data_IF_533698440233
#
_entry.id   IF_533698440233
#
_cell.length_a   1.000
_cell.length_b   1.000
_cell.length_c   1.000
_cell.angle_alpha   90.00
_cell.angle_beta   90.00
_cell.angle_gamma   90.00
#
_symmetry.space_group_name_H-M   'P 1'
#
loop_
_entity.id
_entity.type
_entity.pdbx_description
1 polymer ?
#
# COMPACT_ATOMS: atom_id res chain seq x y z
N UNK A 1 16.25 8.01 48.73
CA UNK A 1 16.39 6.63 47.76
C UNK A 1 15.57 6.68 46.30
N UNK A 2 14.00 7.27 46.62
CA UNK A 2 13.41 7.32 45.53
C UNK A 2 13.51 8.04 44.18
N UNK A 3 14.88 9.39 44.13
CA UNK A 3 14.29 10.66 43.17
C UNK A 3 15.49 9.85 42.06
N UNK A 4 16.54 9.02 42.54
CA UNK A 4 17.39 8.33 41.66
C UNK A 4 16.75 7.05 40.69
N UNK A 5 15.52 6.23 41.12
CA UNK A 5 14.77 5.75 40.34
C UNK A 5 13.52 5.92 39.74
N UNK A 6 13.24 7.25 39.75
CA UNK A 6 12.40 8.52 39.50
C UNK A 6 12.83 8.66 38.15
N UNK A 7 14.12 8.94 38.37
CA UNK A 7 14.58 10.28 36.90
C UNK A 7 15.30 8.74 36.17
N UNK A 8 15.56 7.53 36.60
CA UNK A 8 15.96 6.65 35.74
C UNK A 8 14.58 5.75 34.84
N UNK A 9 13.51 5.57 35.24
CA UNK A 9 12.49 5.15 34.85
C UNK A 9 11.87 6.46 33.91
N UNK A 10 11.97 7.78 34.19
CA UNK A 10 11.26 8.68 33.56
C UNK A 10 12.77 9.27 32.27
N UNK A 11 13.99 8.78 31.91
CA UNK A 11 14.91 8.74 31.52
C UNK A 11 14.44 7.47 29.95
N UNK A 12 14.51 5.99 30.87
CA UNK A 12 13.74 5.12 30.09
C UNK A 12 12.51 5.02 28.92
N UNK A 13 11.58 5.64 29.67
CA UNK A 13 10.53 6.12 29.36
C UNK A 13 10.06 7.11 28.07
N UNK A 14 11.04 7.88 28.18
CA UNK A 14 11.31 8.96 27.74
C UNK A 14 12.64 8.51 26.03
N UNK A 15 12.88 7.38 26.05
CA UNK A 15 13.94 6.81 25.16
C UNK A 15 12.81 5.89 24.86
N UNK A 16 12.16 5.54 25.10
CA UNK A 16 11.51 4.63 24.65
C UNK A 16 9.90 5.27 23.72
N UNK A 17 9.59 6.24 24.16
CA UNK A 17 8.92 7.42 23.25
C UNK A 17 8.93 8.01 22.05
N UNK A 18 10.79 8.69 22.32
CA UNK A 18 11.49 8.92 20.87
C UNK A 18 11.65 7.58 20.22
N UNK A 19 12.21 6.80 19.98
CA UNK A 19 12.08 5.77 19.22
C UNK A 19 10.81 5.42 18.97
N UNK A 20 9.97 5.59 19.26
CA UNK A 20 8.43 5.44 19.04
C UNK A 20 8.17 6.07 17.88
N UNK A 21 8.03 7.26 18.57
CA UNK A 21 8.00 8.72 17.34
C UNK A 21 9.01 8.48 15.77
N UNK A 22 10.21 8.37 16.54
CA UNK A 22 11.07 7.95 14.92
C UNK A 22 10.11 6.85 14.11
N UNK A 23 9.89 5.55 14.51
CA UNK A 23 9.56 4.64 13.49
C UNK A 23 8.12 5.14 13.47
N UNK A 24 7.11 5.91 14.25
CA UNK A 24 6.15 6.39 13.86
C UNK A 24 6.71 7.19 12.31
N UNK A 25 6.91 8.07 12.57
CA UNK A 25 7.81 9.39 11.55
C UNK A 25 8.38 8.26 10.10
N UNK A 26 8.99 7.32 10.50
CA UNK A 26 9.21 6.57 9.13
C UNK A 26 7.89 6.03 8.86
N UNK A 27 7.55 5.43 9.26
CA UNK A 27 6.09 4.44 8.95
C UNK A 27 5.28 5.57 7.59
N UNK A 28 4.94 6.93 8.25
CA UNK A 28 3.87 8.29 7.84
C UNK A 28 5.17 8.13 6.18
N UNK A 29 6.27 8.55 6.25
CA UNK A 29 6.68 9.16 5.15
C UNK A 29 7.30 7.45 4.46
N UNK A 30 7.07 6.92 4.44
CA UNK A 30 7.22 5.56 3.73
C UNK A 30 6.01 5.77 3.46
N UNK A 31 4.48 6.13 3.40
CA UNK A 31 3.46 5.71 3.77
C UNK A 31 3.26 6.81 2.13
N UNK A 32 3.66 8.07 2.57
CA UNK A 32 3.47 8.98 1.66
C UNK A 32 4.57 8.91 0.22
N UNK A 33 5.91 8.19 0.78
CA UNK A 33 6.50 7.75 -0.90
C UNK A 33 5.85 6.78 -1.35
N UNK A 34 5.44 5.75 -0.67
CA UNK A 34 4.49 4.73 -1.15
C UNK A 34 3.44 5.18 -2.37
N UNK A 35 2.38 5.87 -1.64
CA UNK A 35 1.77 6.59 -2.58
C UNK A 35 1.61 7.07 -3.98
N UNK A 36 3.31 8.05 -3.71
CA UNK A 36 3.91 9.11 -4.84
C UNK A 36 3.99 8.33 -5.82
N UNK A 37 4.77 6.92 -5.77
CA UNK A 37 5.59 6.03 -6.46
C UNK A 37 4.26 5.58 -7.10
N UNK A 38 3.12 4.65 -6.58
CA UNK A 38 2.17 4.00 -7.39
C UNK A 38 1.07 5.24 -8.01
N UNK A 39 1.43 6.39 -7.95
CA UNK A 39 0.07 7.30 -8.47
C UNK A 39 1.10 7.98 -9.79
N UNK A 40 2.42 8.16 -9.66
CA UNK A 40 3.63 8.29 -10.64
C UNK A 40 3.66 7.17 -11.68
N UNK A 41 3.46 5.92 -11.26
CA UNK A 41 3.52 4.75 -12.27
C UNK A 41 2.61 4.51 -12.97
N UNK A 42 1.07 4.82 -12.16
CA UNK A 42 -0.39 5.02 -12.92
C UNK A 42 -0.42 5.74 -14.16
N UNK A 43 0.18 7.19 -13.85
CA UNK A 43 -0.26 7.75 -15.11
C UNK A 43 0.42 7.93 -16.08
N UNK A 44 1.95 7.43 -16.32
CA UNK A 44 2.54 7.01 -17.37
C UNK A 44 2.19 5.27 -18.03
N UNK A 45 1.62 4.87 -17.22
CA UNK A 45 0.68 3.24 -17.88
C UNK A 45 -0.43 3.41 -18.46
N UNK A 46 -0.96 4.70 -18.00
CA UNK A 46 -2.10 5.02 -18.58
C UNK A 46 -2.37 6.29 -19.21
N UNK A 47 -1.22 6.66 -19.73
CA UNK A 47 -0.81 7.77 -20.69
C UNK A 47 -2.11 7.61 -21.63
N UNK A 48 -1.94 6.22 -22.35
CA UNK A 48 -2.20 6.13 -23.51
C UNK A 48 -4.06 5.48 -23.29
N UNK A 49 -4.50 5.13 -22.53
CA UNK A 49 -5.68 4.41 -22.44
C UNK A 49 -6.97 5.16 -22.30
N UNK A 50 -7.00 6.15 -21.54
CA UNK A 50 -7.98 7.37 -21.21
C UNK A 50 -7.25 8.44 -20.76
N UNK A 51 -7.64 9.64 -21.54
CA UNK A 51 -6.92 10.65 -21.57
C UNK A 51 -8.02 11.44 -20.75
N UNK A 52 -8.84 11.42 -19.61
CA UNK A 52 -9.62 11.46 -18.90
C UNK A 52 -9.92 11.43 -17.52
N UNK A 53 -8.33 10.09 -17.06
CA UNK A 53 -8.77 8.85 -15.51
C UNK A 53 -7.04 9.81 -15.23
N UNK A 54 -6.38 10.60 -15.43
CA UNK A 54 -5.33 11.21 -15.39
C UNK A 54 -5.38 12.05 -13.65
N UNK A 55 -6.42 12.74 -13.80
CA UNK A 55 -6.59 13.45 -12.43
C UNK A 55 -6.82 12.46 -11.35
N UNK A 56 -7.91 11.28 -11.88
CA UNK A 56 -8.23 10.55 -10.55
C UNK A 56 -7.13 9.89 -10.05
N UNK A 57 -6.43 9.64 -10.49
CA UNK A 57 -4.96 8.38 -10.57
C UNK A 57 -4.65 9.08 -8.97
N UNK A 58 -4.66 10.34 -8.98
CA UNK A 58 -3.91 10.84 -7.88
C UNK A 58 -5.01 11.11 -6.30
N UNK A 59 -5.85 10.07 -6.59
CA UNK A 59 -6.69 9.60 -5.47
C UNK A 59 -6.33 8.34 -4.58
N UNK A 60 -5.65 8.41 -3.52
CA UNK A 60 -5.40 6.62 -2.90
C UNK A 60 -6.41 5.91 -3.02
N UNK A 61 -7.82 5.74 -2.55
CA UNK A 61 -8.77 4.83 -3.35
C UNK A 61 -8.94 4.20 -4.89
N UNK A 62 -8.60 5.26 -5.44
CA UNK A 62 -9.38 4.99 -6.97
C UNK A 62 -8.04 4.64 -7.70
N UNK A 63 -6.13 4.62 -7.39
CA UNK A 63 -5.56 3.91 -7.78
C UNK A 63 -5.15 2.58 -7.41
N UNK A 64 -6.04 1.99 -6.37
CA UNK A 64 -6.29 0.64 -6.48
C UNK A 64 -6.76 -0.08 -7.83
N UNK A 65 -8.30 0.68 -8.42
CA UNK A 65 -9.63 -0.04 -8.77
C UNK A 65 -8.83 0.54 -10.52
N UNK A 66 -7.73 1.40 -10.64
CA UNK A 66 -7.47 1.83 -12.16
C UNK A 66 -6.10 0.52 -12.39
N UNK A 67 -5.53 0.02 -11.29
CA UNK A 67 -4.43 -1.24 -11.68
C UNK A 67 -5.27 -2.57 -11.75
N UNK A 68 -6.67 -2.54 -11.17
CA UNK A 68 -7.61 -3.52 -11.99
C UNK A 68 -8.31 -3.49 -13.40
N UNK A 69 -8.08 -2.26 -13.78
CA UNK A 69 -8.42 -2.11 -15.26
C UNK A 69 -7.53 -2.36 -15.92
N UNK A 70 -6.69 -1.69 -16.24
CA UNK A 70 -5.28 -1.96 -16.32
C UNK A 70 -4.73 -3.95 -16.85
N UNK A 71 -5.22 -4.60 -15.88
CA UNK A 71 -4.55 -5.89 -15.85
C UNK A 71 -5.87 -6.52 -16.24
N UNK A 72 -6.89 -6.08 -16.93
CA UNK A 72 -7.82 -6.75 -17.42
C UNK A 72 -8.93 -7.23 -16.50
N UNK A 73 -8.83 -7.55 -14.97
CA UNK A 73 -9.38 -7.58 -14.20
C UNK A 73 -10.50 -6.61 -13.68
N UNK A 74 -11.55 -5.84 -14.19
CA UNK A 74 -11.46 -4.62 -13.55
C UNK A 74 -12.50 -4.58 -11.86
N UNK A 75 -13.01 -5.74 -12.02
CA UNK A 75 -14.07 -6.55 -10.65
C UNK A 75 -13.05 -6.44 -9.55
N UNK A 76 -11.30 -7.04 -9.58
CA UNK A 76 -10.32 -7.38 -8.72
C UNK A 76 -9.78 -6.23 -7.77
N UNK A 77 -9.99 -5.09 -8.96
CA UNK A 77 -9.69 -3.96 -8.83
C UNK A 77 -10.33 -2.72 -7.60
N UNK A 78 -12.17 -2.95 -8.35
CA UNK A 78 -13.24 -2.78 -7.61
C UNK A 78 -13.05 -3.05 -6.37
N UNK A 79 -13.13 -4.41 -6.12
CA UNK A 79 -13.26 -5.04 -4.38
C UNK A 79 -12.12 -4.80 -3.65
N UNK A 80 -11.08 -5.21 -4.26
CA UNK A 80 -9.93 -4.28 -3.94
C UNK A 80 -9.92 -2.88 -2.87
N UNK A 81 -10.40 -1.77 -3.69
CA UNK A 81 -10.32 -0.26 -3.26
C UNK A 81 -11.53 -0.63 -2.63
N UNK A 82 -12.44 -0.97 -2.42
CA UNK A 82 -14.23 -1.10 -1.75
C UNK A 82 -13.52 -1.82 -0.55
N UNK A 83 -12.74 -2.67 0.02
CA UNK A 83 -11.99 -3.25 1.01
C UNK A 83 -11.08 -2.09 1.75
N UNK A 84 -10.32 -1.43 1.31
CA UNK A 84 -9.80 -0.67 1.27
C UNK A 84 -10.63 0.71 2.16
N UNK A 85 -11.41 1.07 1.46
CA UNK A 85 -11.87 1.85 1.68
C UNK A 85 -12.77 1.75 3.10
N UNK A 86 -13.33 0.52 3.35
CA UNK A 86 -14.19 -0.41 4.39
C UNK A 86 -13.00 -0.20 5.66
N UNK A 87 -11.79 -0.84 5.26
CA UNK A 87 -10.28 -0.88 6.86
C UNK A 87 -10.50 0.30 7.42
N UNK A 88 -10.09 0.94 5.97
CA UNK A 88 -9.93 2.73 6.28
C UNK A 88 -11.08 3.67 7.33
N UNK A 89 -11.80 3.19 7.37
CA UNK A 89 -13.54 3.73 8.09
C UNK A 89 -13.63 2.77 9.12
N UNK A 90 -13.38 1.71 9.22
CA UNK A 90 -13.63 1.30 10.46
C UNK A 90 -11.90 1.47 11.49
N UNK A 91 -10.71 1.73 10.71
CA UNK A 91 -9.68 2.66 11.35
C UNK A 91 -9.90 3.71 12.30
N UNK A 92 -10.70 4.41 11.65
CA UNK A 92 -11.13 5.80 11.73
C UNK A 92 -11.90 5.71 12.70
N UNK A 93 -12.87 4.57 13.06
CA UNK A 93 -13.94 4.67 14.53
C UNK A 93 -13.79 4.02 15.40
N UNK A 94 -11.84 2.92 14.98
CA UNK A 94 -11.64 2.59 16.33
C UNK A 94 -10.50 4.11 16.87
N UNK A 95 -9.66 5.06 15.96
CA UNK A 95 -9.18 5.99 16.60
C UNK A 95 -10.47 6.60 17.20
N UNK A 96 -11.42 7.38 16.85
CA UNK A 96 -12.02 8.10 17.61
C UNK A 96 -12.70 7.28 19.07
N UNK A 97 -13.50 6.53 18.90
CA UNK A 97 -13.77 5.76 19.86
C UNK A 97 -12.68 5.22 21.44
N UNK A 98 -12.12 5.25 20.95
CA UNK A 98 -10.95 4.02 21.85
C UNK A 98 -10.71 3.08 22.36
N UNK A 99 -12.13 2.27 21.76
CA UNK A 99 -12.68 1.09 22.23
C UNK A 99 -12.55 0.20 21.50
N UNK A 100 -11.48 -0.86 21.38
CA UNK A 100 -11.43 -1.62 20.76
C UNK A 100 -12.47 -3.07 21.34
N UNK A 101 -13.47 -3.11 20.44
CA UNK A 101 -14.41 -4.22 20.55
C UNK A 101 -13.75 -5.28 19.84
N UNK A 102 -13.04 -6.70 20.18
CA UNK A 102 -12.54 -7.74 20.02
C UNK A 102 -13.33 -8.26 18.57
N UNK A 103 -14.09 -8.51 18.36
CA UNK A 103 -15.11 -8.70 17.22
C UNK A 103 -14.42 -8.09 16.13
N UNK A 104 -14.71 -6.73 16.09
CA UNK A 104 -14.53 -5.66 15.40
C UNK A 104 -13.33 -5.64 14.78
N UNK A 105 -12.26 -5.74 15.52
CA UNK A 105 -11.13 -5.67 15.18
C UNK A 105 -10.81 -7.26 14.67
N UNK A 106 -11.35 -8.17 15.09
CA UNK A 106 -10.29 -9.77 14.18
C UNK A 106 -11.22 -9.42 12.77
N UNK A 107 -12.29 -8.87 12.69
CA UNK A 107 -12.88 -8.63 11.49
C UNK A 107 -11.98 -7.53 10.20
N UNK A 108 -11.52 -6.90 11.07
CA UNK A 108 -10.31 -5.47 10.48
C UNK A 108 -9.16 -6.36 10.19
N UNK A 109 -8.48 -7.07 10.81
CA UNK A 109 -7.80 -8.16 10.76
C UNK A 109 -7.57 -8.90 9.55
N UNK A 110 -8.95 -9.50 9.26
CA UNK A 110 -9.25 -10.37 8.45
C UNK A 110 -9.46 -9.80 6.83
N UNK A 111 -9.58 -8.48 6.89
CA UNK A 111 -10.43 -7.87 5.82
C UNK A 111 -8.46 -7.20 5.69
N UNK A 112 -7.45 -6.57 6.63
CA UNK A 112 -6.37 -6.23 5.95
C UNK A 112 -5.26 -7.56 5.37
N UNK A 113 -6.03 -8.36 5.46
CA UNK A 113 -5.23 -9.88 5.19
C UNK A 113 -5.72 -10.32 3.85
N UNK A 114 -6.96 -10.60 3.75
CA UNK A 114 -7.82 -9.95 2.30
C UNK A 114 -6.89 -9.13 1.43
N UNK A 115 -7.29 -8.02 1.71
CA UNK A 115 -6.68 -6.97 1.10
C UNK A 115 -5.04 -7.38 0.80
N UNK A 116 -4.77 -7.50 1.44
CA UNK A 116 -2.94 -7.92 0.94
C UNK A 116 -2.41 -8.83 -0.15
N UNK A 117 -3.78 -9.93 0.02
CA UNK A 117 -3.18 -11.13 -0.67
C UNK A 117 -4.16 -10.19 -2.41
N UNK A 118 -5.11 -9.72 -2.32
CA UNK A 118 -5.46 -9.37 -3.73
C UNK A 118 -4.45 -8.08 -4.12
N UNK A 119 -4.23 -7.54 -3.32
CA UNK A 119 -2.92 -5.97 -3.97
C UNK A 119 -1.84 -7.32 -4.38
N UNK A 120 -1.42 -8.40 -4.23
CA UNK A 120 -0.24 -8.78 -4.13
C UNK A 120 -0.44 -9.88 -4.92
N UNK A 121 -1.84 -10.20 -5.82
CA UNK A 121 -1.93 -11.21 -6.98
C UNK A 121 -2.36 -9.74 -8.54
N UNK A 122 -2.58 -8.97 -7.80
CA UNK A 122 -2.80 -7.81 -8.93
C UNK A 122 -1.28 -7.61 -9.15
N UNK A 123 -0.40 -7.28 -8.21
CA UNK A 123 1.00 -6.80 -8.54
C UNK A 123 1.72 -8.13 -9.32
N UNK A 124 1.74 -8.97 -9.19
CA UNK A 124 2.17 -10.61 -9.60
C UNK A 124 1.83 -9.94 -10.93
N UNK A 125 0.29 -10.25 -11.41
CA UNK A 125 -0.38 -10.23 -12.91
C UNK A 125 0.83 -9.33 -14.05
N UNK A 126 0.53 -7.86 -13.20
CA UNK A 126 1.56 -6.79 -14.26
C UNK A 126 2.65 -7.08 -14.14
N UNK A 127 3.64 -7.61 -12.99
CA UNK A 127 4.65 -7.80 -13.50
C UNK A 127 5.19 -9.24 -14.15
N UNK A 128 4.20 -10.18 -14.76
CA UNK A 128 4.14 -11.26 -15.48
C UNK A 128 3.79 -10.50 -17.04
N UNK A 129 2.90 -9.75 -17.10
CA UNK A 129 2.08 -9.23 -18.21
C UNK A 129 3.90 -8.37 -18.81
N UNK A 130 4.94 -7.57 -18.12
CA UNK A 130 5.56 -7.12 -18.47
C UNK A 130 7.29 -7.60 -18.63
N UNK A 131 6.97 -8.88 -17.57
CA UNK A 131 8.79 -9.00 -18.35
C UNK A 131 8.34 -11.05 -17.66
N UNK A 132 8.27 -11.85 -18.18
CA UNK A 132 8.05 -13.41 -17.50
C UNK A 132 9.01 -14.04 -17.07
N UNK A 133 10.27 -13.61 -17.21
CA UNK A 133 11.50 -14.24 -16.51
C UNK A 133 11.87 -13.55 -15.42
N UNK A 134 11.39 -12.25 -15.01
CA UNK A 134 11.82 -11.42 -13.47
C UNK A 134 10.31 -11.75 -12.89
N UNK A 135 9.21 -12.05 -13.67
CA UNK A 135 7.68 -11.40 -12.11
C UNK A 135 7.80 -12.59 -11.36
N UNK A 136 8.40 -13.93 -11.04
CA UNK A 136 8.08 -14.20 -9.81
C UNK A 136 9.07 -13.98 -9.13
N UNK A 137 9.96 -13.65 -9.59
CA UNK A 137 11.67 -13.29 -8.60
C UNK A 137 11.05 -11.86 -7.45
N UNK A 138 10.22 -11.21 -8.72
CA UNK A 138 9.85 -9.59 -8.05
C UNK A 138 8.46 -10.01 -7.08
N UNK A 139 7.36 -11.02 -7.22
CA UNK A 139 6.49 -11.03 -6.40
C UNK A 139 7.26 -11.94 -4.92
N UNK A 140 7.79 -12.68 -5.04
CA UNK A 140 8.32 -13.34 -3.56
C UNK A 140 9.12 -12.52 -2.72
N UNK A 141 9.66 -11.12 -3.51
CA UNK A 141 10.03 -10.24 -2.88
C UNK A 141 8.99 -9.17 -2.28
N UNK A 142 8.25 -8.91 -2.84
CA UNK A 142 7.11 -8.05 -2.53
C UNK A 142 6.58 -9.07 -1.54
N UNK A 143 6.25 -10.17 -1.36
CA UNK A 143 5.70 -11.02 -0.12
C UNK A 143 6.44 -10.88 0.85
N UNK A 144 7.55 -11.40 0.73
CA UNK A 144 8.95 -11.30 1.78
C UNK A 144 8.83 -10.33 2.57
N UNK A 145 8.38 -8.53 1.91
CA UNK A 145 8.75 -7.27 2.35
C UNK A 145 7.07 -6.98 2.56
N UNK A 146 6.47 -7.95 2.81
CA UNK A 146 5.00 -7.59 3.24
C UNK A 146 4.06 -6.67 2.77
N UNK A 147 4.80 -6.50 1.19
CA UNK A 147 4.31 -5.37 0.62
C UNK A 147 5.06 -4.18 0.39
N UNK A 148 6.36 -4.02 1.10
CA UNK A 148 6.51 -2.88 1.76
C UNK A 148 7.37 -2.38 -0.31
N UNK A 149 7.92 -3.52 -0.82
CA UNK A 149 8.44 -2.96 -1.85
C UNK A 149 7.51 -2.75 -3.41
N UNK A 150 6.34 -3.30 -3.22
CA UNK A 150 5.37 -3.20 -4.16
C UNK A 150 5.39 -1.94 -5.17
N UNK A 151 5.29 -0.71 -4.34
CA UNK A 151 5.20 0.69 -5.34
C UNK A 151 6.42 1.31 -6.08
N UNK A 152 7.92 0.39 -5.61
CA UNK A 152 8.75 0.57 -6.46
C UNK A 152 9.12 -0.28 -7.21
N UNK A 153 8.79 -1.60 -7.36
CA UNK A 153 8.98 -2.35 -8.05
C UNK A 153 7.70 -1.90 -9.47
N UNK A 154 6.27 -1.38 -9.25
CA UNK A 154 5.51 -0.88 -10.62
C UNK A 154 6.31 0.53 -10.91
N UNK A 155 6.98 1.11 -9.96
CA UNK A 155 7.90 2.07 -10.28
C UNK A 155 8.35 2.26 -11.37
N UNK A 156 9.36 0.89 -11.19
CA UNK A 156 10.46 0.60 -12.35
C UNK A 156 10.47 -0.01 -13.22
N UNK A 157 9.39 -0.93 -13.02
CA UNK A 157 8.59 -1.77 -14.16
C UNK A 157 7.89 -0.89 -15.28
N UNK A 158 7.06 0.14 -15.05
CA UNK A 158 6.71 0.70 -16.05
C UNK A 158 6.92 1.53 -17.04
N UNK A 159 8.48 1.80 -17.21
CA UNK A 159 9.13 1.98 -18.39
C UNK A 159 8.71 1.51 -19.39
N UNK A 160 9.26 -0.09 -19.02
CA UNK A 160 9.02 -1.27 -20.21
C UNK A 160 7.58 -1.73 -20.13
N UNK A 161 6.75 -1.17 -19.55
CA UNK A 161 5.22 -1.23 -19.67
C UNK A 161 4.78 -0.26 -20.88
N UNK A 162 5.18 1.01 -20.87
CA UNK A 162 4.94 2.26 -21.93
C UNK A 162 5.09 1.43 -23.05
N UNK A 163 6.84 1.16 -23.17
CA UNK A 163 7.33 0.77 -24.35
C UNK A 163 6.48 -0.30 -25.41
N UNK A 164 6.47 -1.30 -24.58
CA UNK A 164 5.35 -2.66 -24.85
C UNK A 164 4.06 -2.30 -25.56
N UNK A 165 3.38 -1.03 -25.09
CA UNK A 165 2.02 -0.43 -25.18
C UNK A 165 2.43 0.50 -26.30
N UNK A 166 3.40 0.86 -27.05
CA UNK A 166 3.59 1.61 -28.04
C UNK A 166 3.84 1.44 -28.79
N UNK A 167 4.32 0.08 -29.09
CA UNK A 167 4.70 -0.75 -30.17
C UNK A 167 3.55 -1.77 -30.73
N UNK A 168 2.67 -1.67 -30.10
CA UNK A 168 1.23 -1.91 -30.50
C UNK A 168 -0.03 -1.02 -30.94
#
# INVERSE_FOLDING_TARGET
MGAMSVLFLMGILSSIFIFFITIFIVIVAYSVMSYVFESMALRLMTKNLWNKEGMRVWIPFYNKSIFGKIVGYKALGMISSCLTLISFLLSMYFFFYQQLKMVLFLVLLLMLIITFILDTFIAHRIYMNVSPRYGDILTATTILSLGLLRPLFLFLVRNKFHDIKNDN
#
